data_IF_648323973009
#
_entry.id   IF_648323973009
#
_cell.length_a   1.000
_cell.length_b   1.000
_cell.length_c   1.000
_cell.angle_alpha   90.00
_cell.angle_beta   90.00
_cell.angle_gamma   90.00
#
_symmetry.space_group_name_H-M   'P 1'
#
loop_
_entity.id
_entity.type
_entity.pdbx_description
1 polymer ?
#
# COMPACT_ATOMS: atom_id res chain seq x y z
N UNK A 1 -23.47 40.91 25.96
CA UNK A 1 -23.44 39.50 25.35
C UNK A 1 -22.69 39.01 23.75
N UNK A 2 -22.81 39.92 23.27
CA UNK A 2 -21.79 39.38 21.69
C UNK A 2 -20.62 38.77 22.15
N UNK A 3 -19.80 39.55 23.04
CA UNK A 3 -18.32 38.91 23.19
C UNK A 3 -18.04 37.63 23.91
N UNK A 4 -19.20 37.40 24.84
CA UNK A 4 -19.02 35.72 24.65
C UNK A 4 -19.10 34.69 23.66
N UNK A 5 -20.11 35.48 23.20
CA UNK A 5 -20.95 34.09 21.96
C UNK A 5 -19.92 34.45 20.84
N UNK A 6 -18.71 35.27 20.05
CA UNK A 6 -17.72 35.71 19.59
C UNK A 6 -16.72 34.21 20.32
N UNK A 7 -16.58 34.90 21.67
CA UNK A 7 -15.00 33.52 21.97
C UNK A 7 -15.62 32.21 21.96
N UNK A 8 -16.93 32.03 22.41
CA UNK A 8 -17.91 30.48 22.64
C UNK A 8 -17.39 29.85 20.95
N UNK A 9 -17.58 30.79 19.88
CA UNK A 9 -17.40 30.32 18.47
C UNK A 9 -16.27 30.28 18.27
N UNK A 10 -15.31 30.86 18.21
CA UNK A 10 -13.85 30.96 17.85
C UNK A 10 -13.40 29.61 18.66
N UNK A 11 -13.40 29.50 20.27
CA UNK A 11 -12.79 28.69 20.46
C UNK A 11 -13.55 27.07 20.39
N UNK A 12 -14.74 27.10 20.63
CA UNK A 12 -15.52 25.92 19.35
C UNK A 12 -15.63 25.33 18.25
N UNK A 13 -15.07 26.74 17.33
CA UNK A 13 -14.23 26.14 15.86
C UNK A 13 -12.83 25.53 16.20
N UNK A 14 -12.18 26.13 16.71
CA UNK A 14 -10.80 25.95 16.66
C UNK A 14 -10.31 24.74 17.47
N UNK A 15 -11.21 24.65 18.48
CA UNK A 15 -11.14 22.96 19.24
C UNK A 15 -11.53 21.92 18.05
N UNK A 16 -12.87 21.58 17.60
CA UNK A 16 -13.56 20.90 16.68
C UNK A 16 -12.46 21.07 15.47
N UNK A 17 -11.73 21.87 15.06
CA UNK A 17 -10.82 21.54 13.53
C UNK A 17 -9.71 21.41 14.36
N UNK A 18 -8.80 21.59 15.63
CA UNK A 18 -8.08 20.88 16.04
C UNK A 18 -7.74 19.48 15.71
N UNK A 19 -9.11 19.08 16.70
CA UNK A 19 -9.62 17.94 17.01
C UNK A 19 -9.28 16.80 16.08
N UNK A 20 -10.15 17.33 14.60
CA UNK A 20 -10.23 16.59 13.32
C UNK A 20 -8.69 16.48 12.45
N UNK A 21 -8.31 17.18 12.66
CA UNK A 21 -6.80 17.68 11.90
C UNK A 21 -5.93 16.80 12.78
N UNK A 22 -5.96 16.40 13.77
CA UNK A 22 -4.99 15.86 14.57
C UNK A 22 -5.54 14.03 14.53
N UNK A 23 -7.12 13.98 14.22
CA UNK A 23 -7.25 12.76 14.01
C UNK A 23 -6.94 12.36 12.40
N UNK A 24 -6.74 12.57 11.60
CA UNK A 24 -6.69 13.02 10.08
C UNK A 24 -4.73 12.57 10.15
N UNK A 25 -4.10 13.56 10.49
CA UNK A 25 -3.22 13.30 10.96
C UNK A 25 -2.11 12.50 11.06
N UNK A 26 -2.76 11.52 12.21
CA UNK A 26 -2.46 10.75 12.99
C UNK A 26 -2.91 9.27 11.92
N UNK A 27 -3.74 9.10 11.55
CA UNK A 27 -4.09 7.89 10.56
C UNK A 27 -3.39 8.01 9.03
N UNK A 28 -2.69 9.77 8.84
CA UNK A 28 -1.52 9.52 7.43
C UNK A 28 -0.34 9.39 7.80
N UNK A 29 -0.07 9.75 9.47
CA UNK A 29 1.26 9.37 9.78
C UNK A 29 1.51 7.91 9.87
N UNK A 30 0.40 6.71 10.57
CA UNK A 30 0.59 5.55 10.86
C UNK A 30 0.58 4.82 9.57
N UNK A 31 -0.13 5.52 8.51
CA UNK A 31 0.00 4.74 7.20
C UNK A 31 1.95 5.12 6.44
N UNK A 32 2.30 6.01 6.59
CA UNK A 32 2.96 6.73 6.06
C UNK A 32 4.44 5.79 6.93
N UNK A 33 4.39 5.52 8.26
CA UNK A 33 5.47 5.37 8.94
C UNK A 33 5.46 3.63 8.34
N UNK A 34 4.05 3.14 8.19
CA UNK A 34 4.02 1.42 7.64
C UNK A 34 4.62 1.38 6.84
N UNK A 35 4.85 2.62 5.39
CA UNK A 35 5.10 2.54 4.28
C UNK A 35 6.96 2.23 4.43
N UNK A 36 7.37 3.63 5.23
CA UNK A 36 8.45 3.82 5.12
C UNK A 36 9.38 2.96 6.16
N UNK A 37 8.29 2.26 7.06
CA UNK A 37 9.38 0.84 7.70
C UNK A 37 9.60 -0.26 6.55
N UNK A 38 8.60 -0.56 5.44
CA UNK A 38 8.81 -1.62 4.74
C UNK A 38 9.32 -1.38 3.80
N UNK A 39 9.23 -0.48 3.50
CA UNK A 39 10.14 0.34 2.11
C UNK A 39 11.73 0.19 2.61
N UNK A 40 12.06 0.77 3.78
CA UNK A 40 13.62 0.56 4.67
C UNK A 40 13.90 -0.71 4.53
N UNK A 41 13.00 -1.66 5.18
CA UNK A 41 13.55 -3.22 5.41
C UNK A 41 14.03 -3.68 4.01
N UNK A 42 12.94 -3.56 2.71
CA UNK A 42 13.07 -3.93 1.19
C UNK A 42 14.34 -3.50 0.97
N UNK A 43 14.85 -2.06 1.22
CA UNK A 43 15.99 -1.37 0.89
C UNK A 43 17.23 -2.63 1.32
N UNK A 44 16.88 -2.21 2.29
CA UNK A 44 18.08 -3.30 3.12
C UNK A 44 18.36 -4.92 2.65
N UNK A 45 16.96 -5.59 2.31
CA UNK A 45 17.21 -6.87 1.79
C UNK A 45 17.71 -6.64 0.51
N UNK A 46 17.34 -5.47 -0.72
CA UNK A 46 17.71 -5.77 -1.96
C UNK A 46 19.32 -5.08 -1.76
N UNK A 47 19.17 -4.22 -1.42
CA UNK A 47 20.94 -3.78 -0.96
C UNK A 47 22.09 -5.16 -0.97
N UNK A 48 21.45 -6.28 0.21
CA UNK A 48 22.14 -7.25 0.77
C UNK A 48 22.20 -8.20 -0.52
N UNK A 49 21.26 -8.20 -1.27
CA UNK A 49 20.94 -9.32 -2.27
C UNK A 49 21.62 -9.24 -3.27
N UNK A 50 21.65 -7.81 -3.58
CA UNK A 50 23.26 -7.22 -4.32
C UNK A 50 24.47 -7.76 -3.88
N UNK A 51 24.93 -7.27 -2.89
CA UNK A 51 26.11 -7.85 -2.33
C UNK A 51 26.65 -9.56 -2.31
N UNK A 52 25.72 -10.25 -2.05
CA UNK A 52 25.42 -11.95 -2.38
C UNK A 52 26.04 -12.07 -3.43
N UNK A 53 25.56 -11.53 -4.59
CA UNK A 53 25.65 -11.67 -5.93
C UNK A 53 27.14 -11.41 -6.11
N UNK A 54 27.55 -10.71 -5.77
CA UNK A 54 29.06 -9.89 -5.68
C UNK A 54 30.23 -11.04 -5.72
N UNK A 55 29.68 -10.76 -4.01
CA UNK A 55 30.45 -12.29 -2.86
C UNK A 55 30.15 -13.60 -3.73
N UNK A 56 29.08 -14.11 -4.20
CA UNK A 56 29.13 -15.86 -5.02
C UNK A 56 30.37 -15.23 -6.45
N UNK A 57 29.92 -13.84 -6.94
CA UNK A 57 30.91 -14.23 -7.84
C UNK A 57 32.70 -14.45 -7.63
N UNK A 58 32.60 -14.16 -7.04
CA UNK A 58 33.99 -14.21 -5.67
C UNK A 58 34.70 -15.33 -5.36
N UNK A 59 33.52 -16.06 -4.75
CA UNK A 59 33.50 -17.37 -4.65
C UNK A 59 33.80 -18.31 -5.38
N UNK A 60 33.07 -18.13 -6.81
CA UNK A 60 33.15 -18.67 -7.89
C UNK A 60 34.18 -18.46 -8.87
N UNK A 61 35.15 -17.61 -8.71
CA UNK A 61 36.09 -16.98 -9.58
C UNK A 61 36.93 -17.67 -8.37
N UNK A 62 37.01 -17.58 -7.13
CA UNK A 62 38.53 -18.49 -6.39
C UNK A 62 37.96 -20.14 -5.98
N UNK A 63 37.25 -20.55 -6.59
CA UNK A 63 36.37 -22.06 -6.75
C UNK A 63 36.25 -22.45 -5.12
N UNK A 64 35.91 -21.14 -4.49
CA UNK A 64 35.80 -21.25 -2.93
C UNK A 64 34.37 -21.92 -2.10
N UNK A 65 34.62 -23.24 -1.68
CA UNK A 65 33.35 -23.93 -1.87
C UNK A 65 32.47 -23.70 -0.36
N UNK A 66 33.58 -23.42 0.72
CA UNK A 66 32.85 -22.97 1.94
C UNK A 66 32.46 -21.62 1.90
N UNK A 67 33.10 -20.67 1.14
CA UNK A 67 32.63 -19.63 0.92
C UNK A 67 31.07 -19.34 0.68
N UNK A 68 31.05 -20.12 -0.67
CA UNK A 68 29.56 -20.32 -1.28
C UNK A 68 28.82 -21.11 -0.60
N UNK A 69 29.19 -21.98 0.37
CA UNK A 69 27.90 -22.35 0.91
C UNK A 69 27.46 -21.81 2.12
N UNK A 70 27.96 -20.82 2.55
CA UNK A 70 28.03 -19.79 3.47
C UNK A 70 26.81 -18.58 2.47
N UNK A 71 27.34 -18.50 1.71
CA UNK A 71 26.08 -17.30 0.92
C UNK A 71 25.45 -17.70 0.00
N UNK A 72 25.08 -19.29 0.03
CA UNK A 72 23.97 -20.30 0.10
C UNK A 72 23.03 -20.51 1.11
N UNK A 73 23.54 -20.67 2.09
CA UNK A 73 22.69 -20.51 3.45
C UNK A 73 22.10 -19.50 3.75
N UNK A 74 22.78 -18.53 3.44
CA UNK A 74 21.85 -17.04 3.71
C UNK A 74 21.41 -16.77 2.63
N UNK A 75 21.25 -16.92 1.32
CA UNK A 75 20.40 -16.83 0.34
C UNK A 75 19.04 -17.67 0.39
N UNK A 76 19.10 -19.00 1.24
CA UNK A 76 18.26 -19.32 1.73
C UNK A 76 16.93 -18.58 2.23
N UNK A 77 17.40 -18.12 3.94
CA UNK A 77 16.56 -17.43 4.30
C UNK A 77 16.17 -16.70 4.02
N UNK A 78 16.89 -15.88 2.96
CA UNK A 78 15.94 -14.44 2.37
C UNK A 78 14.75 -14.49 1.27
N UNK A 79 14.62 -15.72 0.39
CA UNK A 79 14.20 -16.17 -0.80
C UNK A 79 12.82 -16.60 -0.19
N UNK A 80 11.64 -17.11 -0.83
CA UNK A 80 10.82 -18.17 -0.36
C UNK A 80 10.62 -19.42 -1.47
N UNK A 81 10.85 -20.49 -0.79
CA UNK A 81 11.36 -21.82 -1.31
C UNK A 81 9.61 -22.23 -2.13
N UNK A 82 8.54 -21.87 -1.16
CA UNK A 82 7.53 -22.21 -1.63
C UNK A 82 7.43 -21.72 -3.19
N UNK A 83 8.47 -20.30 -3.48
CA UNK A 83 7.79 -19.47 -4.73
C UNK A 83 8.29 -20.44 -5.60
N UNK A 84 8.42 -20.22 -6.90
CA UNK A 84 8.68 -20.60 -8.35
C UNK A 84 10.25 -20.27 -8.69
N UNK A 85 9.44 -19.41 -8.81
CA UNK A 85 11.00 -18.19 -9.42
C UNK A 85 11.64 -18.30 -8.55
N UNK A 86 11.99 -18.04 -7.21
CA UNK A 86 12.93 -18.03 -6.08
C UNK A 86 13.36 -19.28 -5.85
N UNK A 87 12.47 -20.23 -5.93
CA UNK A 87 13.23 -21.64 -6.12
C UNK A 87 14.45 -21.92 -7.05
N UNK A 88 14.04 -21.39 -8.21
CA UNK A 88 14.55 -21.60 -9.04
C UNK A 88 16.14 -20.57 -9.24
N UNK A 89 16.42 -19.63 -8.41
CA UNK A 89 17.62 -19.03 -7.72
C UNK A 89 18.10 -19.93 -6.66
N UNK A 90 17.71 -20.68 -6.00
CA UNK A 90 18.40 -21.20 -5.05
C UNK A 90 18.50 -22.48 -6.07
N UNK A 91 18.12 -23.33 -6.76
CA UNK A 91 18.68 -24.05 -7.90
C UNK A 91 19.91 -23.81 -8.53
N UNK A 92 19.61 -22.05 -9.07
CA UNK A 92 20.99 -22.00 -10.11
C UNK A 92 22.42 -21.62 -9.17
N UNK A 93 22.42 -21.50 -7.85
CA UNK A 93 23.08 -21.13 -6.72
C UNK A 93 24.05 -22.50 -6.72
N UNK A 94 23.01 -23.55 -6.73
CA UNK A 94 23.71 -25.21 -6.41
C UNK A 94 24.21 -25.22 -7.55
N UNK A 95 24.08 -24.89 -8.76
CA UNK A 95 24.60 -25.09 -10.54
C UNK A 95 26.01 -24.21 -10.39
N UNK A 96 26.00 -23.27 -9.79
CA UNK A 96 27.38 -22.47 -9.92
C UNK A 96 28.48 -23.52 -8.90
N UNK A 97 28.01 -23.84 -7.48
CA UNK A 97 29.16 -24.94 -7.18
C UNK A 97 29.17 -25.93 -7.39
N UNK A 98 28.18 -26.59 -8.64
CA UNK A 98 28.95 -27.80 -9.18
C UNK A 98 29.38 -27.61 -10.42
N UNK A 99 29.34 -26.73 -11.39
CA UNK A 99 29.81 -26.13 -12.52
C UNK A 99 30.75 -25.20 -12.14
N UNK A 100 31.27 -24.22 -11.72
CA UNK A 100 31.88 -23.35 -11.23
C UNK A 100 31.67 -22.18 -12.76
N UNK A 101 31.39 -22.52 -13.40
CA UNK A 101 31.40 -21.90 -14.76
C UNK A 101 30.72 -20.53 -15.05
N UNK A 102 31.04 -19.55 -15.61
CA UNK A 102 30.74 -18.35 -15.66
C UNK A 102 29.32 -17.88 -16.28
N UNK A 103 28.80 -19.19 -17.13
CA UNK A 103 27.32 -19.02 -17.39
C UNK A 103 26.12 -19.56 -16.23
N UNK A 104 27.19 -20.17 -15.27
CA UNK A 104 26.01 -20.74 -14.05
C UNK A 104 25.67 -19.35 -13.85
N UNK A 105 26.93 -18.40 -13.07
CA UNK A 105 27.30 -17.43 -12.18
C UNK A 105 26.04 -16.52 -13.47
N UNK A 106 26.04 -16.33 -14.27
CA UNK A 106 25.37 -15.52 -15.57
C UNK A 106 23.66 -15.57 -15.07
N UNK A 107 23.20 -16.65 -15.05
CA UNK A 107 21.77 -17.51 -14.62
C UNK A 107 21.07 -16.82 -13.65
N UNK A 108 22.41 -17.17 -12.42
CA UNK A 108 21.91 -16.47 -11.27
C UNK A 108 22.00 -14.80 -11.08
N UNK A 109 22.87 -14.34 -11.42
CA UNK A 109 23.15 -12.91 -11.49
C UNK A 109 21.35 -12.38 -12.83
N UNK A 110 20.99 -12.78 -13.97
CA UNK A 110 19.69 -12.40 -14.17
C UNK A 110 18.80 -12.84 -13.55
N UNK A 111 18.51 -14.33 -12.77
CA UNK A 111 16.99 -14.55 -11.84
C UNK A 111 17.11 -13.55 -10.82
N UNK A 112 17.98 -12.83 -10.34
CA UNK A 112 18.22 -12.32 -8.95
C UNK A 112 17.92 -10.65 -9.53
N UNK A 113 18.06 -10.12 -11.12
CA UNK A 113 17.91 -9.13 -11.23
C UNK A 113 16.64 -8.80 -11.69
N UNK A 114 15.81 -9.64 -11.99
CA UNK A 114 14.54 -10.04 -12.45
C UNK A 114 13.51 -9.68 -11.24
N UNK A 115 14.25 -10.25 -10.39
CA UNK A 115 13.11 -10.82 -8.32
C UNK A 115 13.90 -8.82 -8.31
N UNK A 116 14.72 -8.42 -8.15
CA UNK A 116 14.89 -7.00 -8.01
C UNK A 116 13.88 -6.19 -8.47
N UNK A 117 13.82 -6.38 -10.27
CA UNK A 117 13.31 -5.09 -10.90
C UNK A 117 11.49 -5.54 -10.52
N UNK A 118 11.48 -6.69 -10.30
CA UNK A 118 9.77 -7.02 -10.09
C UNK A 118 9.43 -5.88 -8.54
N UNK A 119 10.42 -6.38 -7.73
CA UNK A 119 10.19 -6.27 -6.43
C UNK A 119 9.70 -4.11 -6.51
N UNK A 120 11.04 -3.53 -7.25
CA UNK A 120 11.17 -2.27 -7.18
C UNK A 120 9.36 -1.79 -7.90
N UNK A 121 9.33 -2.47 -9.02
CA UNK A 121 8.11 -1.90 -9.60
C UNK A 121 6.49 -2.22 -8.43
N UNK A 122 6.91 -3.02 -7.61
CA UNK A 122 6.03 -3.56 -6.52
C UNK A 122 5.87 -2.25 -5.44
N UNK A 123 6.96 -1.69 -5.00
CA UNK A 123 7.13 -0.53 -4.04
C UNK A 123 7.00 0.56 -4.99
N UNK A 124 7.37 0.79 -5.96
CA UNK A 124 6.24 1.86 -6.90
C UNK A 124 5.19 2.08 -6.83
N UNK A 125 4.30 0.91 -6.98
CA UNK A 125 2.84 0.76 -6.75
C UNK A 125 2.21 0.83 -5.48
N UNK A 126 3.22 0.53 -4.48
CA UNK A 126 2.77 0.73 -2.83
C UNK A 126 2.95 2.05 -2.43
N UNK A 127 3.81 2.99 -2.70
CA UNK A 127 4.09 4.42 -2.51
C UNK A 127 3.24 5.24 -3.21
N UNK A 128 2.57 4.89 -4.01
CA UNK A 128 1.69 5.50 -4.75
C UNK A 128 0.29 5.77 -3.97
N UNK A 129 0.12 6.73 -3.21
CA UNK A 129 -0.41 7.17 -2.63
C UNK A 129 -1.92 8.14 -3.84
N UNK A 130 -2.54 7.15 -4.17
CA UNK A 130 -3.67 7.59 -4.83
C UNK A 130 -4.55 8.48 -3.75
N UNK A 131 -4.83 9.46 -3.29
CA UNK A 131 -5.95 10.29 -2.55
C UNK A 131 -7.23 9.53 -2.77
N UNK A 132 -7.95 8.53 -2.44
CA UNK A 132 -8.95 7.88 -3.00
C UNK A 132 -10.03 8.94 -2.70
N UNK A 133 -11.07 8.81 -3.52
CA UNK A 133 -12.10 9.72 -3.57
C UNK A 133 -13.04 9.46 -2.43
N UNK A 134 -13.14 8.42 -1.87
CA UNK A 134 -13.74 7.72 -0.81
C UNK A 134 -13.00 8.36 0.35
N UNK A 135 -11.75 8.19 0.36
CA UNK A 135 -11.55 8.83 1.84
C UNK A 135 -11.78 10.39 1.87
N UNK A 136 -12.38 10.95 0.54
CA UNK A 136 -12.63 12.61 1.23
C UNK A 136 -14.09 12.85 0.91
N UNK A 137 -14.56 11.67 0.57
CA UNK A 137 -15.80 11.84 0.66
C UNK A 137 -16.27 11.03 2.38
N UNK A 138 -15.15 10.38 2.76
CA UNK A 138 -15.64 9.91 4.29
C UNK A 138 -15.46 11.14 5.43
N UNK A 139 -14.57 11.63 4.74
CA UNK A 139 -13.65 13.12 5.89
C UNK A 139 -14.56 14.20 5.59
N UNK A 140 -15.23 14.47 4.52
CA UNK A 140 -16.49 15.46 4.32
C UNK A 140 -17.38 14.79 4.84
N UNK A 141 -18.45 14.17 5.16
CA UNK A 141 -19.28 13.29 5.52
C UNK A 141 -18.96 13.38 7.44
N UNK A 142 -17.89 13.18 7.77
CA UNK A 142 -17.47 13.54 9.40
C UNK A 142 -17.32 14.69 9.92
N UNK A 143 -16.73 15.17 9.09
CA UNK A 143 -17.09 16.90 9.17
C UNK A 143 -17.97 17.60 9.43
N UNK A 144 -19.11 17.51 8.50
CA UNK A 144 -20.55 17.72 8.33
C UNK A 144 -21.45 17.02 9.74
N UNK A 145 -21.55 16.11 10.06
CA UNK A 145 -21.70 15.87 11.28
C UNK A 145 -20.94 16.57 12.87
N UNK A 146 -19.72 16.47 12.77
CA UNK A 146 -19.37 17.77 13.88
C UNK A 146 -19.79 18.60 13.88
N UNK A 147 -20.08 19.53 12.71
CA UNK A 147 -20.29 20.87 12.70
C UNK A 147 -21.30 21.13 12.81
N UNK A 148 -22.78 19.93 12.13
CA UNK A 148 -23.50 20.13 12.59
C UNK A 148 -24.24 19.64 13.66
N UNK A 149 -23.86 18.84 15.11
CA UNK A 149 -23.93 18.72 16.37
C UNK A 149 -23.17 19.62 16.85
N UNK A 150 -22.09 20.24 16.71
CA UNK A 150 -21.59 21.64 17.69
C UNK A 150 -22.62 22.98 17.19
N UNK A 151 -23.12 23.44 16.19
CA UNK A 151 -23.90 24.21 15.95
C UNK A 151 -25.54 24.10 16.69
N UNK A 152 -25.89 22.79 15.90
CA UNK A 152 -27.23 22.53 16.69
C UNK A 152 -27.36 22.57 18.27
N UNK A 153 -26.50 22.08 19.10
CA UNK A 153 -26.27 22.01 20.33
C UNK A 153 -25.87 23.61 21.06
N UNK A 154 -25.37 24.40 20.44
CA UNK A 154 -24.85 25.70 20.73
C UNK A 154 -25.72 26.71 20.80
N UNK A 155 -26.62 26.69 19.40
CA UNK A 155 -26.83 27.32 18.67
C UNK A 155 -28.42 27.71 18.35
N UNK A 156 -29.18 26.13 18.19
CA UNK A 156 -29.69 25.84 17.96
C UNK A 156 -30.39 25.67 16.60
N UNK A 157 -29.25 25.65 15.30
CA UNK A 157 -29.65 25.82 14.10
C UNK A 157 -29.01 24.61 13.07
N UNK A 158 -30.29 23.33 13.72
CA UNK A 158 -29.69 22.08 13.15
C UNK A 158 -30.26 21.95 11.39
N UNK A 159 -31.47 22.76 11.10
CA UNK A 159 -31.96 22.59 9.69
C UNK A 159 -30.99 23.22 8.90
N UNK A 160 -30.62 24.55 9.04
CA UNK A 160 -29.81 25.19 7.46
C UNK A 160 -28.16 24.10 7.83
N UNK A 161 -27.99 23.90 8.51
CA UNK A 161 -26.28 23.33 8.76
C UNK A 161 -26.26 22.20 8.07
N UNK A 162 -27.13 21.23 8.53
CA UNK A 162 -27.45 20.16 7.65
C UNK A 162 -27.02 19.93 6.12
N UNK A 163 -28.66 20.93 6.02
CA UNK A 163 -28.45 21.15 4.37
C UNK A 163 -27.32 21.57 3.66
N UNK A 164 -26.58 22.42 3.88
CA UNK A 164 -25.42 23.18 3.45
C UNK A 164 -24.09 22.14 3.96
N UNK A 165 -24.27 21.47 4.66
CA UNK A 165 -23.01 20.17 4.85
C UNK A 165 -23.52 19.11 3.86
N UNK A 166 -24.58 18.70 3.67
CA UNK A 166 -25.57 17.52 2.44
C UNK A 166 -24.93 18.43 1.09
N UNK A 167 -24.60 19.48 0.75
CA UNK A 167 -24.76 20.48 -0.30
C UNK A 167 -23.26 20.12 -0.48
N UNK A 168 -22.40 20.11 0.45
CA UNK A 168 -20.82 20.08 0.23
C UNK A 168 -20.20 18.76 0.42
N UNK A 169 -21.31 17.59 0.65
CA UNK A 169 -20.80 16.19 0.49
C UNK A 169 -21.06 15.87 -0.31
N UNK A 170 -22.64 15.96 -1.38
CA UNK A 170 -22.44 15.61 -2.24
C UNK A 170 -21.78 16.31 -3.67
N UNK A 171 -20.63 17.06 -3.47
CA UNK A 171 -19.60 17.45 -4.45
C UNK A 171 -18.52 16.74 -4.32
N UNK A 172 -18.01 15.97 -3.35
CA UNK A 172 -17.21 15.18 -2.99
C UNK A 172 -17.86 13.79 -3.66
N UNK A 173 -19.05 13.45 -3.82
CA UNK A 173 -19.80 12.32 -3.67
C UNK A 173 -20.00 12.04 -5.30
N UNK A 174 -19.62 12.92 -5.78
CA UNK A 174 -20.18 12.59 -7.53
C UNK A 174 -19.10 12.13 -8.17
N UNK A 175 -17.86 11.75 -7.77
CA UNK A 175 -16.39 11.19 -8.32
C UNK A 175 -16.77 9.87 -7.74
N UNK A 176 -17.13 9.53 -6.59
CA UNK A 176 -17.49 7.93 -6.53
C UNK A 176 -18.20 7.54 -7.06
N UNK A 177 -19.54 8.24 -6.80
CA UNK A 177 -20.96 7.81 -7.95
C UNK A 177 -20.42 7.33 -8.90
N UNK A 178 -19.45 8.68 -9.97
CA UNK A 178 -19.06 8.11 -11.16
C UNK A 178 -18.10 6.69 -11.11
N UNK A 179 -17.37 6.57 -10.72
CA UNK A 179 -16.59 5.42 -10.15
C UNK A 179 -17.44 4.30 -10.14
N UNK A 180 -18.24 4.23 -9.36
CA UNK A 180 -19.24 3.52 -8.89
C UNK A 180 -20.28 2.80 -9.90
N UNK A 181 -20.75 3.77 -10.76
CA UNK A 181 -21.45 3.05 -11.81
C UNK A 181 -20.45 2.94 -13.06
N UNK A 182 -19.23 3.03 -13.07
CA UNK A 182 -18.74 2.56 -14.10
C UNK A 182 -17.82 1.23 -13.52
N UNK A 183 -17.68 0.67 -12.46
CA UNK A 183 -17.50 -0.10 -11.73
C UNK A 183 -18.56 -0.98 -11.62
N UNK A 184 -19.96 -1.03 -11.57
CA UNK A 184 -21.00 -1.77 -11.34
C UNK A 184 -21.83 -2.49 -13.10
N UNK A 185 -21.48 -1.59 -13.82
CA UNK A 185 -21.26 -1.24 -15.39
C UNK A 185 -20.22 -2.72 -15.56
N UNK A 186 -19.27 -2.77 -15.27
CA UNK A 186 -17.66 -3.71 -15.42
C UNK A 186 -18.55 -4.62 -14.94
N UNK A 187 -18.62 -4.91 -13.78
CA UNK A 187 -19.54 -6.28 -12.97
C UNK A 187 -20.87 -6.57 -13.41
N UNK A 188 -21.68 -6.23 -13.61
CA UNK A 188 -23.29 -6.60 -14.72
C UNK A 188 -22.52 -7.64 -15.36
N UNK A 189 -21.70 -8.03 -15.77
CA UNK A 189 -21.66 -9.13 -17.06
C UNK A 189 -20.35 -10.26 -15.93
N UNK A 190 -20.53 -10.24 -14.67
CA UNK A 190 -20.05 -11.24 -13.86
C UNK A 190 -20.86 -12.03 -12.79
N UNK A 191 -20.91 -13.20 -12.12
CA UNK A 191 -21.97 -13.76 -11.40
C UNK A 191 -22.29 -13.15 -10.01
N UNK A 192 -23.56 -13.08 -9.57
CA UNK A 192 -23.80 -12.50 -8.21
C UNK A 192 -22.91 -12.21 -6.70
N UNK A 193 -22.62 -13.56 -6.26
CA UNK A 193 -21.53 -13.50 -5.60
C UNK A 193 -19.79 -13.06 -5.74
N UNK A 194 -19.80 -13.00 -6.96
CA UNK A 194 -18.42 -12.53 -7.36
C UNK A 194 -18.46 -10.81 -6.76
N UNK A 195 -19.96 -10.00 -7.06
CA UNK A 195 -20.37 -9.11 -7.03
C UNK A 195 -20.25 -8.51 -5.64
N UNK A 196 -20.45 -8.98 -4.74
CA UNK A 196 -20.93 -8.56 -3.32
C UNK A 196 -19.75 -8.27 -2.86
N UNK A 197 -18.47 -9.35 -2.95
CA UNK A 197 -16.80 -9.53 -2.43
C UNK A 197 -15.82 -8.04 -3.16
N UNK A 198 -16.74 -8.15 -4.09
CA UNK A 198 -15.91 -6.64 -5.40
C UNK A 198 -16.57 -5.58 -4.60
N UNK A 199 -17.84 -5.62 -4.21
CA UNK A 199 -18.38 -4.27 -3.69
C UNK A 199 -17.84 -3.87 -1.54
N UNK A 200 -17.50 -4.81 -1.01
CA UNK A 200 -16.89 -4.96 -0.12
C UNK A 200 -15.43 -4.79 -0.22
N UNK A 201 -14.87 -4.96 -0.85
CA UNK A 201 -13.40 -4.80 -1.15
C UNK A 201 -13.44 -3.35 -2.03
N UNK A 202 -14.33 -2.95 -2.41
CA UNK A 202 -13.88 -1.32 -2.90
C UNK A 202 -14.32 -0.33 -1.92
N UNK A 203 -15.07 -0.72 -1.20
CA UNK A 203 -15.62 0.31 0.02
C UNK A 203 -14.50 0.30 1.01
N UNK A 204 -13.74 -0.66 0.98
CA UNK A 204 -12.77 -0.79 2.30
C UNK A 204 -11.32 -0.06 1.48
N UNK A 205 -11.01 0.28 0.31
CA UNK A 205 -10.24 0.39 -0.79
C UNK A 205 -9.61 -1.02 -0.91
N UNK A 206 -9.61 -1.91 -0.06
CA UNK A 206 -9.29 -3.11 -0.37
C UNK A 206 -9.62 -3.58 -1.60
N UNK A 207 -8.81 -2.92 -2.88
CA UNK A 207 -8.49 -3.35 -4.01
C UNK A 207 -7.41 -4.37 -3.62
N UNK A 208 -7.96 -5.71 -3.05
CA UNK A 208 -6.93 -7.14 -3.37
C UNK A 208 -6.48 -7.20 -4.75
N UNK A 209 -4.74 -6.74 -4.81
CA UNK A 209 -4.36 -6.79 -5.84
C UNK A 209 -4.58 -8.31 -6.53
N UNK A 210 -5.31 -8.56 -6.91
CA UNK A 210 -5.35 -10.05 -7.53
C UNK A 210 -4.46 -10.24 -9.41
N UNK A 211 -3.75 -9.08 -9.47
CA UNK A 211 -2.49 -8.96 -10.38
C UNK A 211 -1.76 -10.07 -9.79
N UNK A 212 -1.73 -10.42 -8.90
CA UNK A 212 -0.51 -11.26 -8.32
C UNK A 212 -1.19 -13.05 -8.41
N UNK A 213 -2.72 -13.52 -8.13
CA UNK A 213 -2.60 -15.05 -8.12
C UNK A 213 -2.45 -15.16 -9.28
N UNK A 214 -2.66 -14.42 -10.03
CA UNK A 214 -2.42 -15.46 -11.43
C UNK A 214 -1.20 -15.36 -12.09
N UNK A 215 -0.15 -15.44 -11.41
CA UNK A 215 1.23 -15.56 -11.78
C UNK A 215 1.83 -17.28 -11.29
N UNK A 216 1.18 -17.62 -10.05
CA UNK A 216 1.22 -18.96 -9.59
C UNK A 216 0.02 -20.23 -10.02
N UNK A 217 -0.34 -19.36 -10.76
CA UNK A 217 -0.95 -20.77 -11.99
C UNK A 217 -0.36 -20.54 -13.62
N UNK A 218 0.92 -20.03 -13.91
CA UNK A 218 1.76 -19.97 -14.87
C UNK A 218 3.11 -20.46 -14.67
#
# INVERSE_FOLDING_TARGET
MLEKEIITLVLGVGLVSAFVTALFSKLVADKNHKIENITRERKEWRDRLRFLVVEITKAQQNKDLNSLKQLEAELIVRLNPQDTEDLAILNAIEEVGKSWSDDSVRVLCDRISYLLKHDWERVKQETTSKVSSQSLTTASIVATLLMSAFFGFTFGYWLPIVLSGLFLTSIFALPTLIHWFVIKRYLAGKTEKASLKAVVAYLCNDIQRDKYEKRSKR
#
